data_IF_104009159849
#
_entry.id   IF_104009159849
#
_cell.length_a   1.000
_cell.length_b   1.000
_cell.length_c   1.000
_cell.angle_alpha   90.00
_cell.angle_beta   90.00
_cell.angle_gamma   90.00
#
_symmetry.space_group_name_H-M   'P 1'
#
loop_
_entity.id
_entity.type
_entity.pdbx_description
1 polymer ?
#
# COMPACT_ATOMS: atom_id res chain seq x y z
N UNK A 1 1.61 -5.12 18.11
CA UNK A 1 2.95 -5.68 17.43
C UNK A 1 2.50 -5.94 15.72
N UNK A 2 3.21 -4.30 15.02
CA UNK A 2 2.63 -4.80 13.70
C UNK A 2 3.27 -5.29 13.13
N UNK A 3 2.43 -6.22 12.11
CA UNK A 3 2.87 -7.19 11.45
C UNK A 3 3.66 -6.30 9.90
N UNK A 4 4.96 -6.66 9.96
CA UNK A 4 5.38 -6.16 8.70
C UNK A 4 5.65 -7.60 8.06
N UNK A 5 4.48 -7.87 7.23
CA UNK A 5 4.16 -8.81 6.39
C UNK A 5 4.35 -8.53 5.17
N UNK A 6 5.62 -8.88 4.35
CA UNK A 6 5.81 -9.11 3.00
C UNK A 6 4.80 -9.46 1.95
N UNK A 7 3.88 -10.26 2.40
CA UNK A 7 2.56 -10.71 1.95
C UNK A 7 1.67 -9.95 1.84
N UNK A 8 1.14 -9.99 0.55
CA UNK A 8 -0.12 -8.89 0.65
C UNK A 8 -1.26 -9.75 1.05
N UNK A 9 -1.90 -8.86 1.66
CA UNK A 9 -3.64 -9.57 2.54
C UNK A 9 -4.79 -8.95 1.51
N UNK A 10 -5.91 -9.94 1.60
CA UNK A 10 -7.13 -9.35 1.52
C UNK A 10 -8.07 -8.96 2.04
N UNK A 11 -8.42 -7.37 1.48
CA UNK A 11 -9.60 -6.46 2.20
C UNK A 11 -10.67 -7.66 3.12
N UNK A 12 -10.56 -7.79 3.80
CA UNK A 12 -11.89 -8.11 4.93
C UNK A 12 -12.74 -7.05 5.71
N UNK A 13 -13.71 -7.29 5.79
CA UNK A 13 -14.54 -6.27 6.85
C UNK A 13 -14.03 -5.36 7.82
N UNK A 14 -12.97 -5.83 8.32
CA UNK A 14 -12.30 -4.64 9.45
C UNK A 14 -11.53 -3.39 8.59
N UNK A 15 -10.56 -4.15 7.65
CA UNK A 15 -9.66 -3.43 6.73
C UNK A 15 -10.90 -2.09 5.84
N UNK A 16 -12.25 -3.13 5.38
CA UNK A 16 -12.90 -2.18 4.70
C UNK A 16 -13.55 -0.64 5.39
N UNK A 17 -14.23 -1.32 6.65
CA UNK A 17 -14.40 0.16 7.73
C UNK A 17 -13.90 0.78 8.54
N UNK A 18 -12.49 0.50 8.04
CA UNK A 18 -11.08 1.19 8.91
C UNK A 18 -10.89 2.32 7.39
N UNK A 19 -10.65 2.02 6.66
CA UNK A 19 -9.64 2.52 5.58
C UNK A 19 -10.25 2.85 4.48
N UNK A 20 -11.58 2.26 3.99
CA UNK A 20 -12.54 2.65 2.65
C UNK A 20 -13.16 4.19 2.36
N UNK A 21 -13.00 5.18 3.94
CA UNK A 21 -13.41 6.26 3.68
C UNK A 21 -12.38 7.00 3.12
N UNK A 22 -11.10 6.64 3.43
CA UNK A 22 -9.70 7.57 2.77
C UNK A 22 -9.49 6.57 1.18
N UNK A 23 -9.58 5.43 1.03
CA UNK A 23 -9.60 4.79 -0.02
C UNK A 23 -7.80 4.69 -0.30
N UNK A 24 -7.45 4.03 -1.60
CA UNK A 24 -6.46 3.84 -1.81
C UNK A 24 -5.81 5.15 -2.55
N UNK A 25 -4.95 6.03 -1.70
CA UNK A 25 -4.46 6.93 -2.21
C UNK A 25 -3.06 6.96 -3.37
N UNK A 26 -2.75 5.50 -4.05
CA UNK A 26 -1.97 5.60 -5.13
C UNK A 26 -2.79 5.48 -6.61
N UNK A 27 -3.75 4.70 -6.53
CA UNK A 27 -5.04 4.86 -7.20
C UNK A 27 -6.77 5.87 -7.59
N UNK A 28 -6.59 6.34 -6.30
CA UNK A 28 -7.61 6.89 -5.39
C UNK A 28 -9.57 6.04 -6.13
N UNK A 29 -8.75 4.98 -5.97
CA UNK A 29 -10.66 4.31 -5.78
C UNK A 29 -10.45 3.90 -4.22
N UNK A 30 -11.76 3.21 -4.24
CA UNK A 30 -12.34 2.54 -2.97
C UNK A 30 -11.73 1.53 -2.75
N UNK A 31 -11.87 0.42 -1.67
CA UNK A 31 -11.31 -0.75 -1.47
C UNK A 31 -12.57 -1.65 -1.48
N UNK A 32 -12.70 -3.29 -1.88
CA UNK A 32 -13.46 -4.04 -1.83
C UNK A 32 -13.20 -5.02 -1.46
N UNK A 33 -14.11 -5.93 -0.58
CA UNK A 33 -14.07 -6.90 -0.04
C UNK A 33 -13.37 -7.95 -1.52
N UNK A 34 -12.04 -8.66 -0.67
CA UNK A 34 -11.36 -9.84 -1.81
C UNK A 34 -10.83 -9.09 -2.75
N UNK A 35 -9.99 -7.36 -2.40
CA UNK A 35 -9.08 -6.68 -3.10
C UNK A 35 -8.00 -7.15 -2.47
N UNK A 36 -7.06 -7.00 -3.27
CA UNK A 36 -5.12 -7.22 -2.71
C UNK A 36 -4.73 -5.94 -2.16
N UNK A 37 -4.12 -6.04 -0.85
CA UNK A 37 -3.96 -4.76 -0.69
C UNK A 37 -2.42 -5.37 -0.12
N UNK A 38 -1.88 -4.05 0.29
CA UNK A 38 -0.51 -4.56 0.60
C UNK A 38 -0.10 -2.62 1.63
N UNK A 39 0.51 -2.84 2.70
CA UNK A 39 1.38 -1.54 3.24
C UNK A 39 2.63 -1.04 2.36
N UNK A 40 2.24 0.26 1.74
CA UNK A 40 3.63 0.59 1.22
C UNK A 40 3.75 1.82 1.45
N UNK A 41 5.26 2.06 1.19
CA UNK A 41 5.88 3.53 1.43
C UNK A 41 5.40 4.61 0.31
N UNK A 42 5.07 5.63 0.24
CA UNK A 42 4.71 6.57 -0.45
C UNK A 42 5.39 7.72 0.00
N UNK A 43 4.84 8.88 -0.98
CA UNK A 43 5.41 10.64 -1.22
C UNK A 43 4.28 10.94 -0.06
N UNK A 44 4.18 10.14 0.69
CA UNK A 44 2.62 11.22 1.82
C UNK A 44 3.15 11.66 2.78
N UNK A 45 3.02 13.38 2.98
CA UNK A 45 3.32 13.55 3.97
C UNK A 45 3.05 13.43 5.33
N UNK A 46 1.59 12.93 5.41
CA UNK A 46 0.88 12.92 6.91
C UNK A 46 1.12 11.17 7.37
N UNK A 47 1.62 10.38 6.32
CA UNK A 47 1.83 8.95 6.91
C UNK A 47 2.73 8.43 6.22
N UNK A 48 4.10 8.01 6.20
CA UNK A 48 4.92 7.21 5.39
C UNK A 48 4.53 6.00 5.03
N UNK A 49 3.89 5.20 5.47
CA UNK A 49 3.10 4.08 4.84
C UNK A 49 1.64 4.66 4.99
N UNK A 50 0.78 3.53 3.59
CA UNK A 50 -0.32 3.58 3.69
C UNK A 50 -0.81 2.08 2.76
N UNK A 51 -1.99 1.88 3.39
CA UNK A 51 -2.54 0.64 2.57
C UNK A 51 -3.06 1.49 1.06
N UNK A 52 -2.32 0.64 0.08
CA UNK A 52 -2.66 0.66 -1.42
C UNK A 52 -3.06 -0.79 -2.03
N UNK A 53 -3.69 -0.72 -2.86
CA UNK A 53 -3.75 -2.21 -4.04
C UNK A 53 -2.68 -2.60 -4.44
N UNK A 54 -2.42 -3.59 -4.54
CA UNK A 54 -1.17 -4.44 -4.43
C UNK A 54 -0.31 -3.88 -5.46
N UNK A 55 -1.31 -3.91 -7.14
CA UNK A 55 -1.39 -3.83 -8.17
C UNK A 55 -0.45 -2.39 -8.50
N UNK A 56 -0.94 -1.20 -7.53
CA UNK A 56 -0.07 -0.08 -7.45
C UNK A 56 1.21 -0.23 -6.63
N UNK A 57 1.54 -1.17 -6.24
CA UNK A 57 3.06 -1.13 -5.41
C UNK A 57 3.77 -2.27 -6.24
N UNK A 58 5.19 -2.07 -5.55
CA UNK A 58 6.30 -3.02 -5.98
C UNK A 58 6.98 -3.18 -4.94
N UNK A 59 7.38 -4.70 -4.84
CA UNK A 59 7.93 -5.20 -3.81
C UNK A 59 9.77 -4.87 -4.07
N UNK A 60 10.19 -4.32 -3.23
CA UNK A 60 11.72 -4.06 -3.17
C UNK A 60 12.79 -5.28 -1.98
N UNK A 61 13.27 -6.14 -3.17
CA UNK A 61 13.75 -6.80 -1.97
C UNK A 61 14.89 -6.29 -0.98
N UNK A 62 15.70 -5.66 -1.42
CA UNK A 62 16.75 -5.07 -0.56
C UNK A 62 16.36 -4.38 0.01
N UNK A 63 15.25 -3.76 0.63
CA UNK A 63 14.90 -3.46 1.83
C UNK A 63 13.55 -4.01 2.41
N UNK A 64 13.27 -4.86 1.78
CA UNK A 64 12.08 -5.73 2.17
C UNK A 64 10.56 -5.34 2.49
N UNK A 65 10.45 -4.10 1.52
CA UNK A 65 9.05 -3.08 1.97
C UNK A 65 9.08 -3.27 0.69
N UNK A 66 7.06 -3.03 0.74
CA UNK A 66 6.05 -2.68 -0.82
C UNK A 66 6.67 -1.05 -0.71
N UNK A 67 6.54 -0.68 -1.78
CA UNK A 67 6.63 0.75 -2.24
C UNK A 67 5.73 1.08 -3.33
N UNK A 68 5.44 2.51 -2.92
CA UNK A 68 3.97 2.42 -4.07
C UNK A 68 5.18 3.04 -5.35
N UNK A 69 4.39 2.72 -6.68
CA UNK A 69 5.20 2.02 -7.97
C UNK A 69 5.87 3.94 -8.71
N UNK A 70 5.28 5.20 -8.83
CA UNK A 70 5.59 5.84 -8.88
C UNK A 70 6.46 6.52 -8.48
N UNK A 71 6.51 6.55 -6.80
CA UNK A 71 7.38 6.96 -5.80
C UNK A 71 8.54 5.94 -6.00
N UNK A 72 8.35 4.88 -6.23
CA UNK A 72 9.81 3.53 -6.23
C UNK A 72 10.67 3.75 -7.37
N UNK A 73 9.58 4.74 -8.51
CA UNK A 73 10.92 4.91 -9.75
C UNK A 73 11.46 6.17 -10.15
N UNK A 74 10.58 6.97 -8.65
CA UNK A 74 11.37 8.20 -8.80
C UNK A 74 12.63 8.54 -7.46
N UNK A 75 12.53 7.42 -6.78
CA UNK A 75 13.29 6.93 -5.58
C UNK A 75 15.00 6.36 -6.42
N UNK A 76 14.47 5.75 -7.51
CA UNK A 76 15.55 4.96 -8.40
C UNK A 76 16.04 5.89 -9.71
N UNK A 77 15.64 6.80 -9.92
CA UNK A 77 16.48 8.12 -10.98
C UNK A 77 16.94 9.33 -10.85
N UNK A 78 17.89 8.58 -9.40
CA UNK A 78 18.99 9.38 -9.46
C UNK A 78 20.46 8.93 -9.33
#
# INVERSE_FOLDING_TARGET
MQQKTDTPFLVDLDILNTHNEKGCKACNRKFSLGDTVVMAYGPWPDEPVKLIHEQEAVFDDNTGAWYEKAYFMKRQGT
#
